data_IF_034495475683
#
_entry.id   IF_034495475683
#
_cell.length_a   1.000
_cell.length_b   1.000
_cell.length_c   1.000
_cell.angle_alpha   90.00
_cell.angle_beta   90.00
_cell.angle_gamma   90.00
#
_symmetry.space_group_name_H-M   'P 1'
#
loop_
_entity.id
_entity.type
_entity.pdbx_description
1 polymer ?
#
# COMPACT_ATOMS: atom_id res chain seq x y z
N UNK A 1 -0.33 -2.45 -23.43
CA UNK A 1 -0.59 -3.19 -22.22
C UNK A 1 -0.35 -4.50 -21.65
N UNK A 2 -0.23 -5.08 -20.85
CA UNK A 2 0.61 -6.09 -20.32
C UNK A 2 -0.66 -7.04 -20.85
N UNK A 3 -0.39 -8.31 -21.67
CA UNK A 3 -1.31 -9.74 -21.74
C UNK A 3 -1.22 -10.26 -20.51
N UNK A 4 -2.40 -11.19 -20.42
CA UNK A 4 -3.35 -11.34 -19.13
C UNK A 4 -2.58 -12.58 -18.62
N UNK A 5 -1.39 -12.97 -19.33
CA UNK A 5 -0.76 -14.40 -19.40
C UNK A 5 0.36 -13.90 -18.43
N UNK A 6 0.84 -12.71 -18.13
CA UNK A 6 2.16 -11.88 -17.92
C UNK A 6 1.49 -11.75 -16.31
N UNK A 7 0.20 -11.27 -15.93
CA UNK A 7 -0.14 -10.81 -14.68
C UNK A 7 -0.19 -12.38 -13.92
N UNK A 8 0.51 -11.86 -12.63
CA UNK A 8 0.31 -12.58 -11.56
C UNK A 8 -0.06 -12.10 -10.15
N UNK A 9 -0.84 -13.37 -9.49
CA UNK A 9 -1.96 -12.38 -8.30
C UNK A 9 -1.21 -12.81 -6.98
N UNK A 10 -0.70 -12.20 -6.25
CA UNK A 10 -0.25 -12.19 -5.47
C UNK A 10 -0.93 -11.58 -3.74
N UNK A 11 -1.11 -12.63 -3.14
CA UNK A 11 -2.11 -12.35 -1.91
C UNK A 11 -1.36 -11.30 -0.71
N UNK A 12 -0.14 -11.26 -0.72
CA UNK A 12 0.79 -10.08 0.02
C UNK A 12 1.93 -9.52 -0.49
N UNK A 13 2.37 -8.59 -0.11
CA UNK A 13 3.37 -7.68 -0.48
C UNK A 13 4.97 -8.65 -0.49
N UNK A 14 4.92 -9.40 0.86
CA UNK A 14 6.04 -10.21 0.95
C UNK A 14 6.53 -11.50 0.02
N UNK A 15 5.49 -11.73 -0.29
CA UNK A 15 4.99 -12.66 -1.16
C UNK A 15 5.51 -12.13 -2.81
N UNK A 16 5.20 -11.18 -3.24
CA UNK A 16 5.60 -10.14 -4.32
C UNK A 16 7.09 -9.83 -4.22
N UNK A 17 7.48 -9.21 -3.30
CA UNK A 17 8.96 -8.76 -3.04
C UNK A 17 9.81 -10.31 -3.40
N UNK A 18 9.52 -11.36 -2.96
CA UNK A 18 10.28 -12.68 -2.69
C UNK A 18 10.23 -12.94 -4.43
N UNK A 19 8.98 -12.55 -4.75
CA UNK A 19 9.03 -13.35 -6.57
C UNK A 19 10.05 -12.22 -7.65
N UNK A 20 10.19 -11.15 -6.83
CA UNK A 20 10.83 -10.27 -7.75
C UNK A 20 12.44 -10.55 -7.31
N UNK A 21 13.21 -10.67 -6.09
CA UNK A 21 14.69 -11.63 -5.73
C UNK A 21 14.69 -12.98 -6.62
N UNK A 22 13.55 -13.51 -6.46
CA UNK A 22 13.88 -14.82 -7.22
C UNK A 22 13.55 -14.61 -9.04
N UNK A 23 13.50 -13.49 -9.33
CA UNK A 23 13.53 -13.56 -10.63
C UNK A 23 11.72 -14.06 -11.07
N UNK A 24 11.12 -14.28 -10.26
CA UNK A 24 9.67 -14.86 -11.10
C UNK A 24 8.88 -13.61 -11.39
N UNK A 25 8.91 -12.97 -11.32
CA UNK A 25 8.45 -11.49 -11.51
C UNK A 25 9.31 -10.51 -12.13
N UNK A 26 8.89 -9.78 -12.77
CA UNK A 26 9.59 -8.20 -12.95
C UNK A 26 9.86 -6.93 -12.60
N UNK A 27 8.14 -6.83 -12.16
CA UNK A 27 7.27 -5.57 -11.63
C UNK A 27 6.40 -6.05 -10.33
N UNK A 28 6.36 -5.51 -9.65
CA UNK A 28 5.14 -5.46 -8.29
C UNK A 28 4.40 -3.79 -8.60
N UNK A 29 3.57 -3.90 -8.41
CA UNK A 29 2.74 -3.10 -8.53
C UNK A 29 1.66 -2.97 -7.69
N UNK A 30 2.10 -2.02 -6.43
CA UNK A 30 0.49 -1.69 -5.51
C UNK A 30 1.08 -0.28 -4.32
N UNK A 31 0.69 -0.17 -3.11
CA UNK A 31 0.12 1.04 -2.30
C UNK A 31 1.64 1.41 -2.24
N UNK A 32 2.25 2.28 -2.37
CA UNK A 32 3.85 2.49 -2.15
C UNK A 32 3.82 2.71 -0.68
N UNK A 33 3.20 3.30 0.39
CA UNK A 33 2.80 2.94 1.69
C UNK A 33 3.49 1.43 2.43
N UNK A 34 2.53 0.54 1.91
CA UNK A 34 2.62 -0.81 1.86
C UNK A 34 3.84 -1.48 1.62
N UNK A 35 4.19 -0.90 0.35
CA UNK A 35 5.23 -1.66 -0.18
C UNK A 35 6.54 -1.15 0.63
N UNK A 36 6.83 0.25 0.77
CA UNK A 36 7.88 0.85 1.35
C UNK A 36 7.98 0.24 3.19
N UNK A 37 7.35 -0.14 3.52
CA UNK A 37 6.87 -0.47 4.89
C UNK A 37 7.64 -2.15 5.18
N UNK A 38 6.72 -3.02 3.94
CA UNK A 38 7.53 -4.41 4.51
C UNK A 38 8.53 -4.35 3.62
N UNK A 39 9.45 -3.71 2.86
CA UNK A 39 10.85 -3.41 1.92
C UNK A 39 11.92 -3.57 3.37
N UNK A 40 11.48 -2.67 3.90
CA UNK A 40 12.12 -2.13 5.02
C UNK A 40 12.51 -2.83 5.99
N UNK A 41 11.20 -3.60 6.29
CA UNK A 41 11.33 -4.87 7.27
C UNK A 41 12.42 -5.91 6.86
N UNK A 42 12.21 -6.39 5.67
CA UNK A 42 12.62 -7.09 4.60
C UNK A 42 14.12 -7.06 4.78
N UNK A 43 14.17 -5.74 4.62
CA UNK A 43 15.82 -5.42 4.22
C UNK A 43 16.69 -5.62 5.82
N UNK A 44 16.18 -4.67 6.48
CA UNK A 44 16.63 -4.77 7.74
C UNK A 44 17.09 -6.61 8.44
N UNK A 45 16.38 -7.41 8.16
CA UNK A 45 16.56 -8.92 8.41
C UNK A 45 17.58 -9.63 7.22
N UNK A 46 17.50 -8.78 5.79
CA UNK A 46 17.80 -9.80 4.51
C UNK A 46 18.12 -8.97 3.96
N UNK A 47 19.29 -7.76 4.25
CA UNK A 47 19.92 -6.52 3.48
C UNK A 47 20.34 -7.32 2.26
N UNK A 48 21.42 -8.58 2.05
CA UNK A 48 21.91 -8.34 0.71
C UNK A 48 20.71 -9.14 -0.32
N UNK A 49 19.72 -9.65 0.46
CA UNK A 49 18.46 -10.43 -0.64
C UNK A 49 17.75 -9.69 -1.41
N UNK A 50 17.54 -8.52 -0.69
CA UNK A 50 16.48 -7.49 -0.99
C UNK A 50 16.85 -5.85 -1.18
N UNK A 51 18.29 -5.83 -1.42
CA UNK A 51 19.10 -4.88 -1.49
C UNK A 51 19.00 -4.21 -3.06
N UNK A 52 18.17 -5.26 -4.01
CA UNK A 52 18.17 -4.74 -5.39
C UNK A 52 17.02 -4.12 -5.94
N UNK A 53 15.95 -4.40 -4.91
CA UNK A 53 14.93 -3.82 -4.82
C UNK A 53 14.77 -2.51 -5.01
N UNK A 54 14.01 -1.56 -6.17
CA UNK A 54 13.74 0.03 -6.16
C UNK A 54 12.79 -0.06 -6.75
N UNK A 55 12.24 1.42 -6.36
CA UNK A 55 11.02 2.04 -6.92
C UNK A 55 11.20 2.40 -8.40
N UNK A 56 10.62 1.78 -9.26
CA UNK A 56 10.78 1.90 -10.53
C UNK A 56 9.92 2.87 -11.51
N UNK A 57 9.07 3.63 -10.51
CA UNK A 57 7.87 4.89 -10.77
C UNK A 57 6.50 4.81 -10.02
N UNK A 58 6.10 5.64 -10.69
CA UNK A 58 4.48 5.90 -9.60
C UNK A 58 3.28 5.60 -10.87
N UNK A 59 2.71 4.81 -11.01
CA UNK A 59 1.42 4.94 -11.85
C UNK A 59 0.24 5.81 -11.96
N UNK A 60 -0.09 6.35 -10.55
CA UNK A 60 -1.80 6.80 -10.66
C UNK A 60 -1.28 7.29 -9.12
N UNK A 61 -2.21 8.15 -8.92
CA UNK A 61 -2.23 9.03 -7.41
C UNK A 61 -3.88 8.78 -6.57
N UNK A 62 -4.04 7.58 -5.64
CA UNK A 62 -5.63 7.85 -5.55
C UNK A 62 -5.19 7.93 -3.85
N UNK A 63 -7.10 8.61 -3.99
CA UNK A 63 -7.04 9.47 -2.47
C UNK A 63 -7.59 7.51 -1.72
N UNK A 64 -7.50 7.37 -0.69
CA UNK A 64 -7.85 6.77 0.45
C UNK A 64 -9.24 7.14 0.74
N UNK A 65 -10.00 6.18 1.48
CA UNK A 65 -11.47 6.99 1.93
C UNK A 65 -11.81 5.81 2.95
N UNK A 66 -12.66 6.56 3.72
CA UNK A 66 -12.75 5.19 5.27
C UNK A 66 -14.70 4.70 4.06
N UNK A 67 -14.11 3.34 4.28
CA UNK A 67 -15.70 2.48 4.25
C UNK A 67 -16.49 2.73 4.75
N UNK A 68 -17.97 2.58 4.86
CA UNK A 68 -18.72 2.41 5.72
C UNK A 68 -19.71 0.93 5.12
N UNK A 69 -19.86 -0.12 5.43
CA UNK A 69 -20.91 -1.02 5.30
C UNK A 69 -22.42 -0.18 4.86
N UNK A 70 -23.19 -0.35 3.88
CA UNK A 70 -24.70 0.53 3.37
C UNK A 70 -25.43 0.59 4.70
N UNK A 71 -25.47 -0.65 5.90
CA UNK A 71 -26.43 -0.81 6.78
C UNK A 71 -26.23 -0.01 7.89
N UNK A 72 -25.30 0.79 7.57
CA UNK A 72 -24.80 2.28 8.39
C UNK A 72 -24.22 3.06 7.95
N UNK A 73 -25.67 3.82 6.58
CA UNK A 73 -25.10 4.99 5.88
C UNK A 73 -25.19 5.93 6.73
N UNK A 74 -26.67 6.04 7.61
CA UNK A 74 -26.87 7.33 8.68
C UNK A 74 -25.47 7.71 9.36
N UNK A 75 -23.85 6.48 9.39
CA UNK A 75 -23.06 6.97 10.35
C UNK A 75 -22.02 8.05 9.53
N UNK A 76 -22.40 7.81 7.98
CA UNK A 76 -21.36 8.36 7.19
C UNK A 76 -21.04 9.88 7.54
N UNK A 77 -22.07 10.81 7.75
CA UNK A 77 -22.71 12.38 7.53
C UNK A 77 -22.00 12.21 9.38
N UNK A 78 -22.36 11.67 10.20
CA UNK A 78 -21.36 11.81 12.02
C UNK A 78 -19.98 11.71 11.06
N UNK A 79 -19.41 10.53 11.00
CA UNK A 79 -18.05 10.11 10.44
C UNK A 79 -17.27 11.12 10.01
N UNK A 80 -17.53 11.76 8.50
CA UNK A 80 -17.48 12.80 7.86
C UNK A 80 -17.21 14.30 8.61
N UNK A 81 -17.98 14.47 9.98
CA UNK A 81 -18.41 15.50 10.74
C UNK A 81 -16.82 15.11 11.58
N UNK A 82 -16.85 14.37 12.02
CA UNK A 82 -15.59 13.87 12.98
C UNK A 82 -14.21 13.98 12.34
N UNK A 83 -14.08 13.18 10.96
CA UNK A 83 -12.81 13.18 10.46
C UNK A 83 -12.39 14.57 9.38
N UNK A 84 -13.18 15.58 9.50
CA UNK A 84 -12.97 17.20 9.16
C UNK A 84 -12.31 17.91 10.33
N UNK A 85 -12.76 17.58 11.82
CA UNK A 85 -12.27 17.99 12.91
C UNK A 85 -11.12 17.70 13.28
N UNK A 86 -10.34 16.35 13.07
CA UNK A 86 -9.43 15.27 13.08
C UNK A 86 -8.17 16.38 12.52
N UNK A 87 -8.73 16.31 11.00
CA UNK A 87 -7.59 17.30 10.13
C UNK A 87 -7.40 18.40 10.55
N UNK A 88 -8.40 19.17 10.66
CA UNK A 88 -7.87 20.72 11.19
C UNK A 88 -7.41 20.62 12.52
N UNK A 89 -7.51 19.67 13.54
CA UNK A 89 -6.41 19.33 14.68
C UNK A 89 -5.32 18.58 14.27
N UNK A 90 -4.85 18.59 12.97
CA UNK A 90 -3.28 17.75 12.86
C UNK A 90 -3.58 16.23 13.59
N UNK A 91 -4.39 15.91 13.74
CA UNK A 91 -4.72 14.45 14.35
C UNK A 91 -4.14 13.44 13.48
N UNK A 92 -4.38 13.27 11.99
CA UNK A 92 -3.82 12.42 10.99
C UNK A 92 -2.58 12.48 10.91
N UNK A 93 -1.47 13.62 11.03
CA UNK A 93 -0.35 13.63 11.06
C UNK A 93 0.20 13.33 12.26
N UNK A 94 -0.21 13.47 13.51
CA UNK A 94 0.14 12.90 14.39
C UNK A 94 0.21 11.49 14.32
N UNK A 95 -1.35 10.57 14.11
CA UNK A 95 -1.40 9.23 13.96
C UNK A 95 -0.95 8.70 13.03
N UNK A 96 0.13 9.64 11.95
CA UNK A 96 1.01 8.58 10.62
C UNK A 96 2.16 7.67 11.11
N UNK A 97 2.48 8.10 12.37
CA UNK A 97 3.54 7.38 13.07
C UNK A 97 3.51 5.84 13.11
#
# INVERSE_FOLDING_TARGET
MVPKEQLVYVESPEQALQMLVLSRADIYIDYEPLVEETLLGLRKSEPKTFGDIYKAGEMDYTTHHAFLHFRHAELAKQLAVVLRAMKREGLFEKYRE
#
